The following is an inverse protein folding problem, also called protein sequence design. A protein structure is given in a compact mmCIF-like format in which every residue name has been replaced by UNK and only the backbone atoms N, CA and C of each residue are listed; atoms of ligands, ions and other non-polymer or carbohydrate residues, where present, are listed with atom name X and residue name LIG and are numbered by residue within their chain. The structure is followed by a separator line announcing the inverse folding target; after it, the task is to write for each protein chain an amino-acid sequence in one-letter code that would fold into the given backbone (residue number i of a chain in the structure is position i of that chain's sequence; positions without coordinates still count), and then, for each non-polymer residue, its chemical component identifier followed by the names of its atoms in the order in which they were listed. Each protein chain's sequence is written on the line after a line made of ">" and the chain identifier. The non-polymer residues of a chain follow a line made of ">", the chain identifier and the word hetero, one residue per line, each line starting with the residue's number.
data_IF_955981431800
#
_entry.id   IF_955981431800
#
_cell.length_a   1.000
_cell.length_b   1.000
_cell.length_c   1.000
_cell.angle_alpha   90.00
_cell.angle_beta   90.00
_cell.angle_gamma   90.00
#
_symmetry.space_group_name_H-M   'P 1'
#
loop_
_entity.id
_entity.type
_entity.pdbx_description
1 polymer ?
#
# COMPACT_ATOMS: atom_id res chain seq x y z
N UNK A 1 -12.37 23.49 22.06
CA UNK A 1 -10.76 23.63 22.02
C UNK A 1 -10.37 25.14 21.83
N UNK A 2 -9.47 25.20 22.78
CA UNK A 2 -9.15 26.93 22.44
C UNK A 2 -7.95 26.86 21.16
N UNK A 3 -8.69 27.58 20.73
CA UNK A 3 -7.59 27.85 19.50
C UNK A 3 -6.34 28.84 19.95
N UNK A 4 -5.16 28.24 19.42
CA UNK A 4 -3.79 28.66 18.87
C UNK A 4 -3.89 29.65 18.17
N UNK A 5 -3.70 31.17 18.82
CA UNK A 5 -3.46 32.54 18.14
C UNK A 5 -3.46 32.38 16.84
N UNK A 6 -2.17 31.80 16.51
CA UNK A 6 -1.30 32.32 15.58
C UNK A 6 -1.06 30.56 14.34
N UNK A 7 -2.65 29.36 14.38
CA UNK A 7 -2.52 28.33 14.02
C UNK A 7 -4.20 28.96 12.83
N UNK A 8 -3.67 28.51 11.71
CA UNK A 8 -4.93 28.37 11.06
C UNK A 8 -5.99 27.21 10.84
N UNK A 9 -6.92 27.01 11.30
CA UNK A 9 -8.08 26.32 11.36
C UNK A 9 -9.05 25.95 10.28
N UNK A 10 -8.94 24.27 9.75
CA UNK A 10 -9.88 24.23 8.90
C UNK A 10 -10.86 23.39 9.54
N UNK A 11 -11.88 23.49 9.76
CA UNK A 11 -13.11 22.53 10.71
C UNK A 11 -13.77 21.89 9.17
N UNK A 12 -13.81 20.35 9.35
CA UNK A 12 -14.69 19.68 9.06
C UNK A 12 -15.08 18.91 9.57
N UNK A 13 -16.32 17.89 8.44
CA UNK A 13 -17.11 16.90 9.36
C UNK A 13 -16.95 15.80 9.66
N UNK A 14 -15.73 15.25 8.63
CA UNK A 14 -14.66 14.12 9.18
C UNK A 14 -13.03 14.42 9.30
N UNK A 15 -12.76 14.60 10.39
CA UNK A 15 -10.90 14.80 9.81
C UNK A 15 -10.42 13.39 9.57
N UNK A 16 -10.61 12.28 9.62
CA UNK A 16 -9.77 11.32 8.85
C UNK A 16 -10.12 11.09 7.28
N UNK A 17 -11.27 11.72 7.00
CA UNK A 17 -11.47 11.80 5.46
C UNK A 17 -11.14 13.11 4.97
N UNK A 18 -11.00 14.25 5.60
CA UNK A 18 -10.09 14.95 5.56
C UNK A 18 -8.80 15.35 5.17
N UNK A 19 -8.15 14.33 6.17
CA UNK A 19 -6.44 13.75 6.09
C UNK A 19 -6.52 12.99 5.18
N UNK A 20 -7.38 11.86 4.66
CA UNK A 20 -7.11 11.20 3.29
C UNK A 20 -6.89 11.94 1.94
N UNK A 21 -7.80 12.94 2.25
CA UNK A 21 -7.71 13.72 0.88
C UNK A 21 -6.85 14.96 0.80
N UNK A 22 -6.41 15.23 1.71
CA UNK A 22 -5.16 15.81 1.42
C UNK A 22 -3.87 15.18 1.37
N UNK A 23 -4.20 14.02 1.63
CA UNK A 23 -2.38 13.37 1.48
C UNK A 23 -2.93 12.45 -0.05
N UNK A 24 -3.96 12.34 -0.64
CA UNK A 24 -4.40 11.83 -2.21
C UNK A 24 -3.74 12.81 -3.01
N UNK A 25 -4.20 13.99 -2.76
CA UNK A 25 -3.76 15.42 -3.02
C UNK A 25 -2.17 15.97 -3.49
N UNK A 26 -1.51 15.67 -2.03
CA UNK A 26 -0.15 15.43 -1.74
C UNK A 26 0.51 14.12 -2.92
N UNK A 27 0.31 13.34 -2.48
CA UNK A 27 0.40 12.23 -3.45
C UNK A 27 0.44 12.45 -5.10
N UNK A 28 -0.96 13.37 -5.74
CA UNK A 28 -0.11 13.66 -6.93
C UNK A 28 0.27 14.54 -7.40
N UNK A 29 1.16 15.36 -6.89
CA UNK A 29 1.99 15.69 -7.08
C UNK A 29 3.55 15.31 -6.96
N UNK A 30 3.56 13.90 -6.30
CA UNK A 30 4.43 12.92 -6.81
C UNK A 30 5.07 12.34 -8.35
N UNK A 31 6.18 12.31 -8.37
CA UNK A 31 6.27 12.07 -9.98
C UNK A 31 7.21 10.74 -9.92
N UNK A 32 7.63 10.35 -8.92
CA UNK A 32 8.55 8.99 -8.83
C UNK A 32 7.47 7.57 -8.67
N UNK A 33 8.22 6.32 -8.85
CA UNK A 33 7.22 5.36 -8.67
C UNK A 33 7.05 5.34 -7.25
N UNK A 34 5.63 4.69 -7.27
CA UNK A 34 5.25 4.33 -5.86
C UNK A 34 4.62 2.69 -5.92
N UNK A 35 5.58 2.18 -5.42
CA UNK A 35 5.39 0.49 -4.53
C UNK A 35 4.29 0.43 -3.45
N UNK A 36 3.26 -0.22 -3.82
CA UNK A 36 2.02 -0.47 -2.76
C UNK A 36 2.60 -1.68 -2.22
N UNK A 37 2.79 -1.72 -0.52
CA UNK A 37 2.73 -2.93 -0.24
C UNK A 37 1.65 -3.75 0.75
N UNK A 38 1.33 -5.37 0.02
CA UNK A 38 0.08 -5.51 1.10
C UNK A 38 0.45 -6.95 1.47
N UNK A 39 -0.52 -7.53 2.41
CA UNK A 39 -0.52 -9.21 2.63
C UNK A 39 -0.66 -8.81 4.24
N UNK A 40 -0.99 -10.43 4.89
CA UNK A 40 -0.80 -10.34 6.39
C UNK A 40 0.05 -9.96 7.25
N UNK A 41 1.53 -10.61 6.57
CA UNK A 41 2.97 -10.47 7.36
C UNK A 41 3.41 -10.18 6.44
N UNK A 42 4.75 -9.86 6.71
CA UNK A 42 6.05 -9.53 6.03
C UNK A 42 5.86 -8.18 5.53
N UNK A 43 4.98 -7.66 5.50
CA UNK A 43 5.15 -6.47 4.98
C UNK A 43 5.98 -5.22 4.97
N UNK A 44 6.41 -4.77 6.44
CA UNK A 44 7.78 -4.43 6.69
C UNK A 44 8.82 -4.76 6.65
N UNK A 45 8.75 -5.98 6.55
CA UNK A 45 10.32 -6.76 6.22
C UNK A 45 10.58 -6.54 4.71
N UNK A 46 9.66 -7.04 4.22
CA UNK A 46 9.57 -6.72 2.24
C UNK A 46 9.97 -5.39 1.78
N UNK A 47 9.30 -4.29 2.47
CA UNK A 47 9.71 -2.59 2.53
C UNK A 47 10.81 -2.73 3.04
N UNK A 48 11.90 -3.15 3.77
CA UNK A 48 13.29 -2.56 4.09
C UNK A 48 13.91 -3.33 3.07
N UNK A 49 13.74 -4.88 3.01
CA UNK A 49 14.66 -5.59 2.26
C UNK A 49 14.76 -4.93 0.68
N UNK A 50 13.73 -4.63 0.16
CA UNK A 50 13.78 -3.62 -1.08
C UNK A 50 14.48 -2.29 -1.02
N UNK A 51 14.43 -1.54 -0.29
CA UNK A 51 14.94 -0.26 0.16
C UNK A 51 16.32 -0.33 0.59
N UNK A 52 17.04 -1.98 0.90
CA UNK A 52 18.54 -2.35 1.50
C UNK A 52 19.40 -2.24 -0.03
N UNK A 53 18.46 -3.29 -1.20
CA UNK A 53 18.73 -3.65 -2.09
C UNK A 53 18.71 -2.58 -3.55
N UNK A 54 18.37 -1.33 -3.13
CA UNK A 54 18.53 -0.34 -4.25
C UNK A 54 19.35 0.49 -4.17
N UNK A 55 19.89 0.46 -6.11
CA UNK A 55 20.97 1.20 -6.06
C UNK A 55 21.21 2.64 -5.84
N UNK A 56 22.97 2.59 -4.95
CA UNK A 56 23.77 3.31 -4.61
C UNK A 56 23.26 5.21 -5.26
N UNK A 57 22.70 5.86 -4.17
CA UNK A 57 22.14 7.23 -4.74
C UNK A 57 20.98 7.37 -5.39
N UNK A 58 19.77 6.28 -5.12
CA UNK A 58 18.62 6.59 -5.38
C UNK A 58 18.34 6.64 -4.53
N UNK A 59 17.40 7.76 -4.30
CA UNK A 59 16.24 8.67 -3.53
C UNK A 59 15.10 7.66 -3.01
N UNK A 60 14.77 7.18 -2.17
CA UNK A 60 13.66 6.35 -1.65
C UNK A 60 13.18 6.62 -0.01
N UNK A 61 11.85 7.24 -0.39
CA UNK A 61 10.73 7.39 0.32
C UNK A 61 10.63 5.63 1.15
N UNK A 62 10.24 5.46 2.61
CA UNK A 62 9.79 4.76 2.70
C UNK A 62 8.81 4.81 4.12
N UNK A 63 7.60 4.56 4.28
CA UNK A 63 6.72 4.57 5.19
C UNK A 63 7.33 4.19 6.84
N UNK A 64 7.46 5.25 7.95
CA UNK A 64 8.09 4.88 9.03
C UNK A 64 7.21 3.73 9.55
N UNK A 65 8.00 2.88 10.00
CA UNK A 65 6.94 1.79 11.38
C UNK A 65 6.77 1.03 10.28
N UNK A 66 5.31 0.57 10.99
CA UNK A 66 3.93 0.32 10.31
C UNK A 66 2.83 1.05 9.93
N UNK A 67 3.01 2.41 9.50
CA UNK A 67 2.02 3.09 9.31
C UNK A 67 1.28 2.32 8.07
N UNK A 68 0.41 1.79 8.16
CA UNK A 68 -0.56 0.92 6.81
C UNK A 68 -2.10 1.08 7.20
N UNK A 69 -2.22 1.82 8.55
CA UNK A 69 -3.75 2.27 8.63
C UNK A 69 -4.66 3.03 7.62
N UNK A 70 -5.89 3.05 7.99
CA UNK A 70 -6.72 4.21 7.37
C UNK A 70 -6.01 5.42 7.89
N UNK A 71 -5.03 5.73 8.97
CA UNK A 71 -4.53 7.23 9.55
C UNK A 71 -3.27 6.71 9.12
N UNK A 72 -2.48 5.67 9.23
CA UNK A 72 -1.35 6.12 9.02
C UNK A 72 -0.06 6.30 7.79
N UNK A 73 -1.34 5.32 6.83
CA UNK A 73 -1.01 5.91 5.20
C UNK A 73 -1.51 7.34 4.93
N UNK A 74 -2.33 7.67 5.40
CA UNK A 74 -2.01 9.63 4.92
C UNK A 74 -1.19 10.63 5.28
N UNK A 75 -0.57 9.85 6.75
CA UNK A 75 -0.06 10.58 7.49
C UNK A 75 1.76 10.30 6.47
N UNK A 76 1.73 8.85 6.56
CA UNK A 76 2.80 8.53 5.79
C UNK A 76 3.33 9.04 4.18
N UNK A 77 2.18 9.31 3.85
CA UNK A 77 2.03 10.01 2.20
C UNK A 77 2.52 11.54 2.42
N UNK A 78 2.05 12.16 3.60
CA UNK A 78 2.35 13.74 3.71
C UNK A 78 3.72 13.96 3.88
N UNK A 79 4.90 12.89 4.03
CA UNK A 79 5.79 13.22 4.63
C UNK A 79 6.93 12.75 3.14
N UNK A 80 6.29 12.47 2.09
CA UNK A 80 7.15 12.13 1.03
C UNK A 80 6.99 13.60 0.97
N UNK A 81 8.81 14.15 0.22
CA UNK A 81 9.65 15.78 0.26
C UNK A 81 9.07 15.80 -1.19
N UNK A 82 9.37 14.51 -2.27
CA UNK A 82 8.66 15.09 -3.54
C UNK A 82 9.96 14.79 -4.62
N UNK A 83 11.16 14.66 -4.56
CA UNK A 83 12.44 14.92 -4.58
C UNK A 83 12.95 12.94 -4.77
N UNK A 84 11.99 12.45 -4.02
CA UNK A 84 12.16 10.74 -4.58
C UNK A 84 11.94 10.29 -5.52
N UNK A 85 12.78 9.15 -5.85
CA UNK A 85 12.42 8.47 -7.41
C UNK A 85 11.68 7.26 -7.01
N UNK A 86 11.55 6.81 -6.11
CA UNK A 86 10.41 5.67 -4.80
C UNK A 86 9.78 5.98 -3.80
N UNK A 87 8.40 5.60 -3.76
CA UNK A 87 7.81 5.88 -2.66
C UNK A 87 7.51 3.98 -2.34
N UNK A 88 7.79 3.66 -0.90
CA UNK A 88 6.92 2.13 -0.44
C UNK A 88 6.20 2.43 0.47
N UNK A 89 5.30 1.79 -0.16
CA UNK A 89 4.07 2.44 1.29
C UNK A 89 3.79 1.05 1.55
N UNK A 90 3.17 0.72 2.76
CA UNK A 90 2.39 -0.47 3.67
C UNK A 90 1.02 0.15 3.28
N UNK A 91 0.22 -0.99 2.62
CA UNK A 91 -0.92 -0.98 3.21
C UNK A 91 -1.84 -1.78 3.41
N UNK A 92 -2.42 -1.85 4.90
CA UNK A 92 -2.89 -2.89 5.95
C UNK A 92 -4.59 -2.47 5.73
N UNK A 93 -5.26 -3.70 6.61
CA UNK A 93 -6.89 -3.33 6.49
C UNK A 93 -7.28 -4.56 7.26
N UNK A 94 -8.13 -4.01 8.24
CA UNK A 94 -8.66 -4.84 9.37
C UNK A 94 -10.31 -5.21 8.54
N UNK A 95 -11.00 -4.44 7.87
CA UNK A 95 -12.15 -5.16 7.76
C UNK A 95 -12.24 -4.74 6.17
N UNK A 96 -13.82 -5.06 5.78
CA UNK A 96 -13.52 -4.59 4.35
C UNK A 96 -14.09 -3.45 4.19
N UNK A 97 -13.74 -3.20 2.43
CA UNK A 97 -13.69 -1.62 2.34
C UNK A 97 -13.21 -0.56 2.49
N UNK A 98 -11.87 -1.16 3.39
CA UNK A 98 -10.46 -0.54 3.95
C UNK A 98 -9.90 -0.10 2.58
N UNK A 99 -9.30 -1.36 1.88
CA UNK A 99 -8.39 -1.12 0.92
C UNK A 99 -9.09 -0.03 0.09
N UNK A 100 -10.24 0.12 -0.48
CA UNK A 100 -10.17 1.54 -1.61
C UNK A 100 -10.43 2.56 -1.13
N UNK A 101 -10.39 3.10 0.21
CA UNK A 101 -9.80 4.27 0.50
C UNK A 101 -7.96 4.17 0.33
N UNK A 102 -7.09 3.39 0.87
CA UNK A 102 -5.84 3.42 0.58
C UNK A 102 -5.21 3.59 -0.63
N UNK A 103 -6.33 2.73 -1.68
CA UNK A 103 -5.53 2.50 -2.92
C UNK A 103 -5.84 4.18 -3.39
N UNK A 104 -6.93 4.73 -3.45
CA UNK A 104 -7.02 6.10 -3.82
C UNK A 104 -6.55 7.18 -3.20
N UNK A 105 -5.60 7.14 -2.03
CA UNK A 105 -4.23 7.91 -1.39
C UNK A 105 -3.12 7.05 -2.30
N UNK A 106 -2.63 5.71 -1.98
CA UNK A 106 -1.73 5.32 -2.53
C UNK A 106 -1.08 5.59 -4.19
N UNK A 107 -2.27 4.71 -4.91
CA UNK A 107 -2.49 5.32 -6.28
C UNK A 107 -0.95 3.87 -6.91
N UNK A 108 -0.76 3.11 -6.29
CA UNK A 108 0.49 2.56 -6.48
C UNK A 108 0.54 2.31 -8.32
N UNK A 109 1.98 2.06 -8.93
CA UNK A 109 2.55 1.67 -9.95
C UNK A 109 2.50 0.15 -10.02
N UNK A 110 3.19 0.32 -9.02
CA UNK A 110 3.67 -1.72 -8.42
C UNK A 110 2.77 -1.66 -7.47
N UNK A 111 2.58 -3.06 -7.23
CA UNK A 111 1.83 -3.62 -6.30
C UNK A 111 2.62 -5.06 -5.83
N UNK A 112 2.92 -4.85 -4.35
CA UNK A 112 4.28 -6.08 -3.84
C UNK A 112 2.27 -7.00 -2.92
N UNK A 113 2.38 -8.38 -3.47
CA UNK A 113 1.88 -9.10 -2.22
C UNK A 113 2.75 -10.26 -1.40
N UNK A 114 2.61 -9.69 -0.33
CA UNK A 114 3.41 -10.55 0.78
C UNK A 114 2.35 -11.78 0.99
N UNK A 115 2.49 -12.66 2.12
CA UNK A 115 2.07 -13.67 2.74
C UNK A 115 0.29 -13.50 2.88
N UNK A 116 -0.15 -14.31 2.58
CA UNK A 116 -1.93 -14.10 3.20
C UNK A 116 -1.87 -15.36 4.07
N UNK A 117 -2.62 -15.16 5.61
CA UNK A 117 -2.61 -15.75 6.60
C UNK A 117 -3.95 -15.34 7.48
N UNK A 118 -4.00 -15.62 8.65
CA UNK A 118 -5.11 -15.32 9.53
C UNK A 118 -5.08 -14.24 10.05
N UNK A 119 -4.13 -13.17 10.26
CA UNK A 119 -4.06 -12.03 10.81
C UNK A 119 -5.76 -11.47 10.07
N UNK A 120 -6.52 -10.85 11.04
CA UNK A 120 -7.50 -10.01 11.24
C UNK A 120 -8.69 -10.95 10.57
N UNK A 121 -8.77 -12.31 10.26
CA UNK A 121 -9.65 -13.26 9.93
C UNK A 121 -11.02 -13.26 9.91
N UNK A 122 -11.22 -13.24 11.16
CA UNK A 122 -12.30 -12.85 12.18
C UNK A 122 -13.39 -11.52 11.69
N UNK A 123 -13.00 -10.90 10.77
CA UNK A 123 -13.54 -9.31 10.40
C UNK A 123 -13.56 -9.92 8.25
N UNK A 124 -13.27 -11.05 8.05
CA UNK A 124 -13.89 -11.65 6.89
C UNK A 124 -14.36 -13.08 6.99
N UNK A 125 -15.38 -12.78 6.19
CA UNK A 125 -16.25 -13.96 5.71
C UNK A 125 -15.47 -15.48 5.48
N UNK A 126 -14.24 -15.51 4.75
CA UNK A 126 -13.51 -16.48 3.90
C UNK A 126 -11.91 -15.99 4.31
N UNK A 127 -10.99 -16.84 3.71
CA UNK A 127 -9.87 -15.97 2.79
C UNK A 127 -10.03 -15.56 1.50
N UNK A 128 -10.98 -16.11 0.88
CA UNK A 128 -11.07 -15.44 -0.71
C UNK A 128 -11.77 -14.04 -0.83
N UNK A 129 -12.54 -13.96 0.23
CA UNK A 129 -12.70 -12.16 0.44
C UNK A 129 -11.68 -11.35 1.14
N UNK A 130 -10.88 -11.99 1.69
CA UNK A 130 -9.99 -11.48 2.18
C UNK A 130 -8.80 -10.85 1.59
N UNK A 131 -8.54 -11.48 0.47
CA UNK A 131 -8.18 -12.01 -0.91
C UNK A 131 -8.31 -10.92 -1.88
N UNK A 132 -9.50 -10.57 -1.90
CA UNK A 132 -10.23 -9.76 -2.93
C UNK A 132 -10.25 -8.51 -2.16
N UNK A 133 -10.22 -8.39 -0.96
CA UNK A 133 -10.45 -6.63 -0.77
C UNK A 133 -9.18 -6.43 -0.59
N UNK A 134 -7.80 -6.96 -0.71
CA UNK A 134 -6.32 -6.62 -0.74
C UNK A 134 -5.98 -6.62 -2.31
N UNK A 135 -6.96 -7.26 -3.08
CA UNK A 135 -6.34 -6.99 -4.20
C UNK A 135 -6.92 -5.58 -5.05
N UNK A 136 -7.73 -4.97 -4.21
CA UNK A 136 -8.07 -3.87 -4.36
C UNK A 136 -6.91 -2.50 -4.87
N UNK A 137 -5.92 -2.99 -3.98
CA UNK A 137 -4.64 -1.96 -3.95
C UNK A 137 -3.99 -2.17 -5.44
N UNK A 138 -4.31 -3.26 -6.39
CA UNK A 138 -3.78 -3.17 -7.03
C UNK A 138 -4.82 -2.76 -8.87
N UNK A 139 -5.28 -2.16 -8.57
CA UNK A 139 -6.65 -1.91 -9.24
C UNK A 139 -6.39 -0.73 -10.25
N UNK A 140 -5.18 -0.36 -10.08
CA UNK A 140 -4.39 0.48 -11.22
C UNK A 140 -3.05 0.68 -11.59
N UNK A 141 -2.50 -0.08 -10.75
CA UNK A 141 -1.13 -0.80 -11.07
C UNK A 141 -1.12 -1.58 -12.17
N UNK A 142 0.57 -1.38 -12.60
CA UNK A 142 0.59 -1.68 -13.91
C UNK A 142 1.63 -3.31 -13.99
N UNK A 143 2.41 -3.21 -12.40
CA UNK A 143 3.17 -4.37 -12.38
C UNK A 143 2.87 -4.70 -10.98
N UNK A 144 2.20 -6.26 -10.64
CA UNK A 144 1.77 -6.90 -9.34
C UNK A 144 3.31 -8.00 -9.22
N UNK A 145 3.68 -7.81 -8.30
CA UNK A 145 4.93 -8.92 -7.43
C UNK A 145 4.01 -9.98 -6.84
N UNK A 146 3.87 -11.08 -6.50
CA UNK A 146 2.97 -12.43 -5.86
C UNK A 146 3.59 -13.48 -5.69
N UNK A 147 3.57 -14.18 -4.98
CA UNK A 147 4.12 -15.39 -4.87
C UNK A 147 2.87 -16.48 -5.09
N UNK A 148 2.76 -17.64 -6.55
CA UNK A 148 1.75 -18.01 -6.12
C UNK A 148 1.78 -19.65 -5.10
N UNK A 149 2.62 -19.56 -4.48
CA UNK A 149 2.30 -20.60 -3.67
C UNK A 149 0.85 -20.19 -2.63
N UNK A 150 1.13 -19.19 -2.00
CA UNK A 150 0.02 -18.49 -1.17
C UNK A 150 -1.44 -18.37 -1.88
N UNK A 151 -2.17 -19.90 -1.78
CA UNK A 151 -3.36 -19.86 -2.56
C UNK A 151 -4.46 -19.31 -1.10
N UNK A 152 -5.35 -18.72 -2.04
CA UNK A 152 -5.99 -19.07 -3.03
C UNK A 152 -5.34 -17.43 -3.76
N UNK A 153 -4.59 -16.82 -2.96
CA UNK A 153 -4.14 -15.50 -3.28
C UNK A 153 -3.55 -15.72 -4.98
N UNK A 154 -2.67 -16.77 -5.28
CA UNK A 154 -1.89 -16.81 -6.91
C UNK A 154 -3.02 -16.71 -7.45
N UNK A 155 -3.73 -17.95 -7.70
CA UNK A 155 -4.89 -17.84 -8.61
C UNK A 155 -5.76 -16.64 -9.09
N UNK A 156 -6.18 -16.02 -7.79
CA UNK A 156 -7.13 -15.00 -8.02
C UNK A 156 -6.23 -13.86 -8.56
N UNK A 157 -4.79 -13.87 -8.48
CA UNK A 157 -4.21 -12.90 -9.04
C UNK A 157 -3.81 -13.14 -11.00
N UNK A 158 -3.65 -14.25 -10.86
CA UNK A 158 -3.07 -15.27 -12.66
C UNK A 158 -4.93 -14.64 -12.70
N UNK A 159 -5.50 -14.64 -12.52
CA UNK A 159 -7.22 -14.74 -13.42
C UNK A 159 -7.74 -13.33 -13.30
N UNK A 160 -7.44 -12.34 -12.60
CA UNK A 160 -7.94 -11.02 -12.39
C UNK A 160 -7.19 -10.15 -12.96
N UNK A 161 -5.93 -10.30 -13.17
CA UNK A 161 -4.80 -9.39 -13.95
C UNK A 161 -3.94 -9.82 -14.86
N UNK A 162 -4.74 -10.68 -15.45
CA UNK A 162 -3.87 -11.81 -16.72
C UNK A 162 -3.24 -11.02 -18.14
N UNK A 163 -4.11 -9.34 -18.09
CA UNK A 163 -3.35 -8.44 -18.81
C UNK A 163 -2.73 -7.68 -18.18
N UNK A 164 -2.41 -7.52 -17.27
CA UNK A 164 -0.87 -6.93 -16.71
C UNK A 164 0.20 -7.45 -16.95
N UNK A 165 1.56 -6.95 -15.88
CA UNK A 165 2.82 -7.61 -15.81
C UNK A 165 2.37 -8.05 -14.74
N UNK A 166 3.11 -9.58 -14.58
CA UNK A 166 2.85 -10.06 -13.68
C UNK A 166 4.16 -11.20 -13.38
N UNK A 167 4.55 -10.47 -11.91
CA UNK A 167 5.63 -11.21 -11.72
C UNK A 167 5.56 -12.21 -10.35
N UNK A 168 5.79 -13.43 -10.42
CA UNK A 168 5.88 -14.89 -9.77
C UNK A 168 7.08 -14.90 -9.33
N UNK A 169 7.07 -14.48 -7.69
CA UNK A 169 8.29 -14.63 -7.17
C UNK A 169 8.79 -16.62 -7.31
N UNK A 170 7.63 -17.30 -7.52
CA UNK A 170 7.68 -18.60 -7.37
C UNK A 170 8.90 -19.16 -8.42
N UNK A 171 8.90 -18.31 -9.19
CA UNK A 171 9.19 -18.62 -10.75
C UNK A 171 10.62 -17.74 -11.15
N UNK A 172 11.08 -16.90 -10.07
CA UNK A 172 12.31 -16.17 -10.25
C UNK A 172 13.51 -17.61 -10.08
N UNK A 173 14.34 -17.51 -10.75
CA UNK A 173 16.01 -18.89 -10.95
C UNK A 173 15.94 -17.85 -9.31
N UNK A 174 16.56 -19.10 -8.71
CA UNK A 174 17.14 -19.61 -6.80
C UNK A 174 18.53 -17.92 -7.86
N UNK A 175 19.45 -17.12 -7.13
CA UNK A 175 20.45 -16.67 -7.27
C UNK A 175 21.06 -17.06 -6.78
#
# INVERSE_FOLDING_TARGET
>A
LEALPECGYVVVENAIAALQCLAAYHRAQFRGTVVGITGSNGKTVIKEWIAEELPAGMKCYRSPKSYNSQLGVPLSVLMIEGDEQLALIEAGISKPGEMARLERIIRPDVVVFTSIGDAHQENFLNLEQKCDEKMVLAHRAETIVYHSYYEPLGRMIASRFAGRKLCDAASCPEV
#
